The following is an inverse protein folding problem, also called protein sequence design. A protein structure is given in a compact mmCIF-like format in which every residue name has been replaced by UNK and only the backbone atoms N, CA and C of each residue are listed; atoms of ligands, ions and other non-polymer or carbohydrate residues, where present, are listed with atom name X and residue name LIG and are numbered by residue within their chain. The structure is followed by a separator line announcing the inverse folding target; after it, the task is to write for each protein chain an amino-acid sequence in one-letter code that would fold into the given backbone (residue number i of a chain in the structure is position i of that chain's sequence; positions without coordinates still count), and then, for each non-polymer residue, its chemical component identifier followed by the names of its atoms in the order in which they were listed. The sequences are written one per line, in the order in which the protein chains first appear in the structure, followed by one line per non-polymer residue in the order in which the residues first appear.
data_IF_319598514931
#
_entry.id   IF_319598514931
#
_cell.length_a   1.000
_cell.length_b   1.000
_cell.length_c   1.000
_cell.angle_alpha   90.00
_cell.angle_beta   90.00
_cell.angle_gamma   90.00
#
_symmetry.space_group_name_H-M   'P 1'
#
loop_
_entity.id
_entity.type
_entity.pdbx_description
1 polymer ?
#
# COMPACT_ATOMS: atom_id res chain seq x y z
N UNK A 1 10.82 -4.48 1.74
CA UNK A 1 11.50 -3.03 2.32
C UNK A 1 11.99 -2.03 1.66
N UNK A 2 12.10 -0.85 1.14
CA UNK A 2 12.79 0.34 0.34
C UNK A 2 13.41 0.78 1.72
N UNK A 3 14.49 0.84 1.11
CA UNK A 3 15.78 1.65 1.76
C UNK A 3 16.10 2.72 1.59
N UNK A 4 16.56 3.66 2.06
CA UNK A 4 17.22 4.77 1.64
C UNK A 4 19.10 4.61 1.13
N UNK A 5 19.56 5.43 0.83
CA UNK A 5 21.38 5.66 0.20
C UNK A 5 22.19 5.45 1.62
N UNK A 6 21.41 5.04 2.35
CA UNK A 6 22.08 4.70 4.16
C UNK A 6 22.12 3.48 4.71
N UNK A 7 21.17 2.95 3.72
CA UNK A 7 20.38 1.30 4.46
C UNK A 7 19.36 1.70 5.55
N UNK A 8 18.73 2.79 5.39
CA UNK A 8 17.42 2.93 6.37
C UNK A 8 16.42 2.54 5.92
N UNK A 9 15.43 1.54 6.83
CA UNK A 9 14.29 1.44 5.97
C UNK A 9 13.14 2.99 5.58
N UNK A 10 13.19 3.23 4.49
CA UNK A 10 12.30 4.26 4.05
C UNK A 10 11.03 3.91 4.18
N UNK A 11 10.05 2.52 3.15
CA UNK A 11 9.34 2.41 3.28
C UNK A 11 9.24 0.60 3.66
N UNK A 12 8.06 0.27 4.59
CA UNK A 12 7.83 -1.21 4.95
C UNK A 12 6.01 -0.81 3.84
N UNK A 13 6.33 -2.41 2.79
CA UNK A 13 5.29 -2.76 1.94
C UNK A 13 4.74 -4.51 2.61
N UNK A 14 3.55 -4.20 3.11
CA UNK A 14 3.18 -5.47 3.61
C UNK A 14 1.53 -5.87 2.77
N UNK A 15 1.96 -7.51 2.61
CA UNK A 15 0.47 -7.63 1.70
C UNK A 15 0.14 -9.01 2.65
N UNK A 16 -1.15 -8.96 2.77
CA UNK A 16 -2.14 -10.37 3.48
C UNK A 16 -3.47 -10.61 2.83
N UNK A 17 -3.27 -11.84 2.56
CA UNK A 17 -4.49 -12.65 1.84
C UNK A 17 -5.46 -13.04 2.65
N UNK A 18 -6.77 -12.87 3.04
CA UNK A 18 -8.18 -13.46 3.55
C UNK A 18 -7.85 -15.15 2.44
N UNK A 19 -8.62 -16.11 3.56
CA UNK A 19 -9.22 -17.30 3.23
C UNK A 19 -10.30 -16.97 2.04
N UNK A 20 -10.70 -15.54 2.22
CA UNK A 20 -11.90 -15.60 0.94
C UNK A 20 -11.18 -14.90 0.14
N UNK A 21 -10.12 -14.28 -0.36
CA UNK A 21 -9.05 -14.23 -1.07
C UNK A 21 -9.14 -12.18 -1.39
N UNK A 22 -9.27 -11.63 0.11
CA UNK A 22 -9.84 -10.32 -0.11
C UNK A 22 -8.44 -9.65 0.34
N UNK A 23 -7.73 -8.92 -0.37
CA UNK A 23 -6.23 -8.49 -0.17
C UNK A 23 -6.59 -7.24 0.29
N UNK A 24 -5.26 -7.10 1.55
CA UNK A 24 -5.31 -6.15 2.26
C UNK A 24 -3.66 -5.79 2.25
N UNK A 25 -2.98 -4.32 1.35
CA UNK A 25 -1.81 -3.74 1.42
C UNK A 25 -1.56 -2.97 2.30
N UNK A 26 -0.38 -2.75 2.99
CA UNK A 26 -0.21 -1.58 3.61
C UNK A 26 0.88 -1.22 3.63
N UNK A 27 1.42 -0.18 4.00
CA UNK A 27 2.73 0.76 3.78
C UNK A 27 3.06 1.64 4.72
N UNK A 28 4.15 1.60 5.42
CA UNK A 28 4.47 1.77 6.43
C UNK A 28 5.68 2.80 6.68
N UNK A 29 6.04 3.89 7.26
CA UNK A 29 7.12 4.67 6.99
C UNK A 29 8.28 4.29 7.26
N UNK A 30 9.64 4.46 7.40
CA UNK A 30 10.52 4.17 8.52
C UNK A 30 10.30 4.26 10.08
N UNK A 31 9.43 4.98 10.55
CA UNK A 31 8.70 4.60 12.11
C UNK A 31 8.18 4.03 12.81
N UNK A 32 7.29 3.46 11.35
CA UNK A 32 6.50 2.26 11.76
C UNK A 32 4.76 2.74 11.54
N UNK A 33 5.33 4.22 11.11
CA UNK A 33 3.46 4.52 11.13
C UNK A 33 2.94 4.07 9.41
N UNK A 34 1.63 3.44 9.83
CA UNK A 34 1.28 3.58 8.83
C UNK A 34 1.03 4.89 7.90
N UNK A 35 1.08 4.85 6.12
CA UNK A 35 0.62 5.74 5.33
C UNK A 35 -0.50 5.88 4.23
N UNK A 36 0.03 4.53 3.96
CA UNK A 36 -1.01 3.97 3.07
C UNK A 36 -1.90 2.55 3.17
N UNK A 37 -2.64 1.92 2.81
CA UNK A 37 -3.59 1.35 3.24
C UNK A 37 -4.29 0.85 2.11
N UNK A 38 -4.44 -0.56 1.26
CA UNK A 38 -5.58 -0.60 0.15
C UNK A 38 -5.92 -1.66 0.55
N UNK A 39 -7.21 -1.51 0.75
CA UNK A 39 -7.92 -3.48 1.15
C UNK A 39 -8.66 -3.46 -0.35
N UNK A 40 -8.98 -4.42 -0.86
CA UNK A 40 -9.55 -4.96 -2.43
C UNK A 40 -10.11 -6.29 -1.80
N UNK A 41 -11.57 -6.11 -2.27
CA UNK A 41 -12.51 -6.90 -2.34
C UNK A 41 -12.99 -7.04 -3.64
N UNK A 42 -12.90 -8.61 -3.93
CA UNK A 42 -14.05 -9.13 -4.85
C UNK A 42 -15.22 -9.80 -4.55
N UNK A 43 -16.54 -9.27 -5.09
CA UNK A 43 -17.76 -9.84 -4.59
C UNK A 43 -18.11 -10.66 -5.22
N UNK A 44 -19.58 -11.64 -5.13
CA UNK A 44 -19.63 -12.78 -5.79
C UNK A 44 -19.90 -12.69 -6.92
N UNK A 45 -20.34 -11.94 -7.52
CA UNK A 45 -20.46 -11.76 -8.99
C UNK A 45 -19.05 -11.31 -10.05
N UNK A 46 -18.05 -11.28 -9.03
CA UNK A 46 -16.38 -10.98 -9.70
C UNK A 46 -16.30 -9.66 -10.18
N UNK A 47 -17.43 -8.83 -8.85
CA UNK A 47 -16.49 -6.94 -9.16
C UNK A 47 -15.46 -6.80 -8.53
N UNK A 48 -14.64 -6.08 -8.63
CA UNK A 48 -13.36 -6.33 -7.99
C UNK A 48 -13.24 -3.96 -7.22
N UNK A 49 -13.70 -3.88 -5.73
CA UNK A 49 -13.85 -2.91 -4.64
C UNK A 49 -12.46 -2.85 -4.40
N UNK A 50 -11.46 -1.53 -4.53
CA UNK A 50 -10.18 -1.06 -3.87
C UNK A 50 -10.89 -0.07 -2.76
N UNK A 51 -10.49 -0.20 -1.83
CA UNK A 51 -10.86 1.11 -0.71
C UNK A 51 -8.98 1.34 -0.47
N UNK A 52 -8.43 2.42 -1.21
CA UNK A 52 -7.17 3.59 -0.43
C UNK A 52 -8.19 4.08 0.80
N UNK A 53 -6.97 3.97 1.68
CA UNK A 53 -6.78 4.67 2.62
C UNK A 53 -5.35 5.65 3.02
N UNK A 54 -5.24 6.87 3.23
CA UNK A 54 -3.68 7.58 3.25
C UNK A 54 -4.17 9.04 4.14
N UNK A 55 -2.75 8.94 4.90
CA UNK A 55 -2.79 10.25 5.46
C UNK A 55 -2.05 10.90 4.75
N UNK A 56 -0.96 10.56 3.69
CA UNK A 56 -0.33 11.50 2.90
C UNK A 56 -1.29 12.47 1.92
N UNK A 57 -0.89 13.79 1.53
CA UNK A 57 -1.36 14.29 0.50
C UNK A 57 -1.85 14.07 -0.90
N UNK A 58 -2.00 14.70 -1.53
CA UNK A 58 -2.08 14.33 -3.11
C UNK A 58 -1.20 14.10 -3.51
N UNK A 59 -0.27 14.93 -3.47
CA UNK A 59 1.22 14.61 -4.42
C UNK A 59 2.17 13.35 -3.93
N UNK A 60 2.16 13.68 -2.27
CA UNK A 60 2.67 12.20 -1.47
C UNK A 60 1.92 10.79 -2.06
N UNK A 61 0.84 10.80 -2.43
CA UNK A 61 0.45 10.00 -3.03
C UNK A 61 0.57 9.85 -4.61
N UNK A 62 0.91 10.58 -5.37
CA UNK A 62 1.10 10.48 -6.86
C UNK A 62 2.55 10.26 -7.24
N UNK A 63 3.24 10.59 -6.25
CA UNK A 63 4.98 10.17 -5.63
C UNK A 63 5.01 9.10 -5.67
N UNK A 64 4.04 8.13 -4.57
CA UNK A 64 4.53 6.85 -4.23
C UNK A 64 3.64 5.99 -5.19
N UNK A 65 2.63 6.12 -6.27
CA UNK A 65 1.91 5.42 -7.10
C UNK A 65 2.88 5.57 -8.22
N UNK A 66 3.11 6.93 -8.80
CA UNK A 66 4.67 6.63 -9.46
C UNK A 66 5.61 5.78 -9.34
N UNK A 67 6.49 5.19 -8.02
CA UNK A 67 6.95 4.48 -7.61
C UNK A 67 6.46 2.60 -7.46
N UNK A 68 5.58 2.99 -7.80
CA UNK A 68 4.85 1.73 -7.53
C UNK A 68 4.46 0.97 -9.14
N UNK A 69 4.22 1.87 -9.54
CA UNK A 69 3.45 1.54 -11.28
C UNK A 69 4.94 1.91 -12.03
N UNK A 70 5.33 2.48 -12.28
CA UNK A 70 6.62 2.22 -12.99
C UNK A 70 8.14 1.54 -13.01
N UNK A 71 7.85 0.11 -12.74
CA UNK A 71 8.18 -1.26 -12.44
C UNK A 71 7.70 -2.02 -12.96
#
# INVERSE_FOLDING_TARGET
MVTDEHGQPKFTYKESKDILGNVTKVVTDGQGKQILSVKGFTDIFGNDTNTVTTELDQDAVDSLMGFFIDK
#
